data_IF_368812319811
#
_entry.id   IF_368812319811
#
_cell.length_a   1.000
_cell.length_b   1.000
_cell.length_c   1.000
_cell.angle_alpha   90.00
_cell.angle_beta   90.00
_cell.angle_gamma   90.00
#
_symmetry.space_group_name_H-M   'P 1'
#
loop_
_entity.id
_entity.type
_entity.pdbx_description
1 polymer ?
#
# COMPACT_ATOMS: atom_id res chain seq x y z
N UNK A 1 -19.53 11.97 -15.84
CA UNK A 1 -18.05 12.00 -16.23
C UNK A 1 -17.80 10.50 -15.22
N UNK A 2 -16.92 10.17 -15.69
CA UNK A 2 -16.23 8.63 -15.03
C UNK A 2 -15.93 9.11 -14.21
N UNK A 3 -15.97 7.92 -13.18
CA UNK A 3 -15.79 8.44 -11.78
C UNK A 3 -14.49 8.42 -11.36
N UNK A 4 -13.42 8.57 -12.19
CA UNK A 4 -12.00 8.93 -12.11
C UNK A 4 -12.01 10.17 -12.34
N UNK A 5 -12.41 10.53 -13.14
CA UNK A 5 -12.35 12.27 -13.39
C UNK A 5 -13.25 13.23 -12.52
N UNK A 6 -13.82 12.37 -11.94
CA UNK A 6 -14.38 13.38 -10.12
C UNK A 6 -12.92 13.35 -8.91
N UNK A 7 -11.52 12.49 -9.17
CA UNK A 7 -11.14 12.48 -8.25
C UNK A 7 -9.77 12.83 -8.22
N UNK A 8 -9.30 12.90 -10.03
CA UNK A 8 -8.36 13.65 -10.43
C UNK A 8 -8.06 13.51 -11.67
N UNK A 9 -7.29 14.65 -12.40
CA UNK A 9 -6.98 14.92 -13.84
C UNK A 9 -6.74 13.69 -14.60
N UNK A 10 -5.65 13.01 -13.88
CA UNK A 10 -5.41 11.87 -15.12
C UNK A 10 -4.54 10.63 -14.11
N UNK A 11 -3.86 9.93 -14.86
CA UNK A 11 -2.97 8.77 -14.18
C UNK A 11 -1.58 9.03 -13.88
N UNK A 12 -0.94 8.66 -12.85
CA UNK A 12 0.48 8.60 -12.72
C UNK A 12 1.30 7.98 -12.34
N UNK A 13 2.47 7.99 -12.54
CA UNK A 13 3.55 6.68 -12.44
C UNK A 13 4.02 7.19 -10.95
N UNK A 14 4.10 6.00 -10.45
CA UNK A 14 4.97 6.22 -8.55
C UNK A 14 6.26 6.85 -8.94
N UNK A 15 7.35 5.94 -9.57
CA UNK A 15 8.24 6.09 -10.17
C UNK A 15 8.90 7.64 -10.25
N UNK A 16 7.78 8.52 -10.88
CA UNK A 16 7.58 10.23 -11.05
C UNK A 16 7.21 11.30 -9.87
N UNK A 17 6.88 10.27 -9.14
CA UNK A 17 6.45 11.12 -7.52
C UNK A 17 7.87 11.22 -6.52
N UNK A 18 8.21 12.44 -6.04
CA UNK A 18 9.24 12.39 -5.32
C UNK A 18 8.61 12.51 -3.93
N UNK A 19 6.92 12.55 -3.50
CA UNK A 19 6.36 12.71 -2.57
C UNK A 19 6.69 11.48 -1.41
N UNK A 20 6.88 11.44 -0.27
CA UNK A 20 6.86 10.89 1.12
C UNK A 20 5.71 10.72 1.62
N UNK A 21 5.53 8.78 2.38
CA UNK A 21 4.56 8.34 2.50
C UNK A 21 4.89 7.27 3.58
N UNK A 22 4.01 7.48 4.44
CA UNK A 22 4.23 6.74 5.96
C UNK A 22 4.07 4.96 5.54
N UNK A 23 3.12 4.90 4.49
CA UNK A 23 3.01 3.38 4.12
C UNK A 23 2.37 3.96 2.27
N UNK A 24 2.63 2.24 1.44
CA UNK A 24 2.69 2.45 0.45
C UNK A 24 1.71 1.05 0.17
N UNK A 25 0.26 1.23 -0.39
CA UNK A 25 -0.18 -0.23 -0.56
C UNK A 25 -0.53 -0.24 -1.72
N UNK A 26 0.07 -1.65 -2.40
CA UNK A 26 0.24 -2.11 -3.68
C UNK A 26 -1.27 -3.18 -4.18
N UNK A 27 -1.64 -2.85 -4.97
CA UNK A 27 -2.44 -4.02 -5.70
C UNK A 27 -2.34 -5.44 -5.93
N UNK A 28 -1.42 -5.97 -6.18
CA UNK A 28 -0.59 -7.07 -6.69
C UNK A 28 0.89 -7.02 -6.74
N UNK A 29 1.11 -8.41 -6.75
CA UNK A 29 2.95 -8.79 -6.46
C UNK A 29 3.82 -8.27 -7.66
N UNK A 30 3.42 -8.08 -9.11
CA UNK A 30 3.78 -6.74 -9.95
C UNK A 30 4.04 -5.68 -9.41
N UNK A 31 3.23 -5.17 -8.89
CA UNK A 31 3.35 -3.30 -8.93
C UNK A 31 3.69 -3.39 -7.53
N UNK A 32 3.91 -4.55 -6.45
CA UNK A 32 5.01 -4.46 -5.36
C UNK A 32 6.11 -4.81 -5.52
N UNK A 33 6.74 -5.51 -6.39
CA UNK A 33 8.27 -5.82 -7.00
C UNK A 33 8.54 -4.79 -7.61
N UNK A 34 7.54 -3.42 -8.56
CA UNK A 34 8.23 -2.33 -9.05
C UNK A 34 8.47 -1.38 -7.86
N UNK A 35 7.63 -1.25 -7.02
CA UNK A 35 7.91 0.00 -6.03
C UNK A 35 8.63 -0.53 -5.10
N UNK A 36 9.00 -1.42 -4.56
CA UNK A 36 10.15 -2.00 -4.01
C UNK A 36 11.71 -1.82 -4.78
N UNK A 37 11.29 -1.90 -6.23
CA UNK A 37 13.14 -1.51 -6.87
C UNK A 37 13.46 -0.59 -7.30
N UNK A 38 12.26 0.26 -7.11
CA UNK A 38 12.04 1.51 -7.57
C UNK A 38 12.44 2.68 -5.93
N UNK A 39 12.28 2.23 -5.19
CA UNK A 39 12.43 2.89 -3.97
C UNK A 39 13.73 2.34 -3.06
N UNK A 40 14.78 1.19 -3.66
CA UNK A 40 16.04 0.65 -3.19
C UNK A 40 17.23 1.58 -4.36
N UNK A 41 16.41 1.75 -5.88
CA UNK A 41 17.22 2.19 -6.84
C UNK A 41 17.18 4.09 -6.37
N UNK A 42 16.07 4.82 -5.62
CA UNK A 42 16.56 6.42 -5.45
C UNK A 42 17.56 6.19 -4.70
N UNK A 43 18.20 7.21 -4.50
CA UNK A 43 19.52 7.96 -3.04
C UNK A 43 18.89 8.47 -1.89
N UNK A 44 19.08 7.28 -1.03
CA UNK A 44 18.30 7.28 0.50
C UNK A 44 19.28 8.90 1.53
N UNK A 45 17.97 9.74 0.72
CA UNK A 45 18.19 11.48 1.49
C UNK A 45 18.46 11.66 2.67
N UNK A 46 16.95 10.89 3.19
CA UNK A 46 16.62 11.26 4.36
C UNK A 46 16.30 10.51 5.68
N UNK A 47 16.42 8.93 5.08
CA UNK A 47 16.83 7.70 5.85
C UNK A 47 15.18 7.72 6.25
N UNK A 48 13.87 7.94 6.08
CA UNK A 48 13.14 8.26 6.93
C UNK A 48 11.94 6.80 6.00
N UNK A 49 12.12 5.79 6.90
CA UNK A 49 11.40 4.58 6.46
C UNK A 49 10.14 4.42 6.21
N UNK A 50 9.25 4.04 5.06
CA UNK A 50 8.36 3.72 4.45
C UNK A 50 8.03 2.34 4.63
N UNK A 51 6.73 1.69 5.04
CA UNK A 51 6.19 0.88 4.50
C UNK A 51 5.42 0.17 3.40
N UNK A 52 5.74 -1.11 2.96
CA UNK A 52 5.32 -1.33 1.36
C UNK A 52 4.50 -2.68 1.82
N UNK A 53 3.41 -2.48 1.02
CA UNK A 53 2.16 -3.99 1.59
C UNK A 53 1.75 -4.05 0.80
N UNK A 54 1.78 -5.13 0.15
CA UNK A 54 0.68 -5.84 -0.99
C UNK A 54 -0.38 -6.24 -0.57
N UNK A 55 -1.60 -5.92 -1.16
CA UNK A 55 -2.62 -6.83 -1.08
C UNK A 55 -3.01 -7.34 -2.70
N UNK A 56 -2.91 -8.74 -2.92
CA UNK A 56 -3.67 -9.03 -3.90
C UNK A 56 -4.81 -9.00 -4.46
N UNK A 57 -5.21 -8.13 -5.16
CA UNK A 57 -6.67 -8.02 -5.57
C UNK A 57 -6.50 -8.24 -7.42
N UNK A 58 -7.46 -8.93 -7.56
CA UNK A 58 -7.50 -9.68 -9.22
C UNK A 58 -8.08 -8.06 -9.82
N UNK A 59 -7.90 -8.40 -11.16
CA UNK A 59 -8.56 -6.93 -11.75
C UNK A 59 -10.01 -7.14 -12.51
N UNK A 60 -10.97 -7.04 -11.62
CA UNK A 60 -12.08 -6.86 -11.74
C UNK A 60 -12.60 -6.27 -10.76
N UNK A 61 -13.87 -5.34 -11.20
CA UNK A 61 -14.60 -4.70 -10.05
C UNK A 61 -15.01 -4.86 -8.98
N UNK A 62 -15.60 -6.18 -8.81
CA UNK A 62 -15.65 -6.60 -7.12
C UNK A 62 -14.44 -6.97 -6.51
N UNK A 63 -13.45 -7.28 -7.09
CA UNK A 63 -11.81 -7.88 -6.11
C UNK A 63 -11.59 -6.36 -5.85
N UNK A 64 -11.47 -4.90 -6.65
CA UNK A 64 -11.16 -4.34 -6.58
C UNK A 64 -12.19 -3.43 -5.67
N UNK A 65 -13.43 -3.55 -5.47
CA UNK A 65 -13.94 -3.12 -4.57
C UNK A 65 -14.11 -3.67 -3.01
N UNK A 66 -13.76 -5.02 -3.04
CA UNK A 66 -13.15 -5.58 -1.51
C UNK A 66 -11.84 -5.37 -0.82
N UNK A 67 -11.43 -5.37 -2.68
CA UNK A 67 -9.70 -5.09 -1.66
C UNK A 67 -9.87 -3.51 -1.58
N UNK A 68 -9.88 -2.46 -1.83
CA UNK A 68 -10.62 -1.04 -1.54
C UNK A 68 -10.70 -1.30 0.03
N UNK A 69 -12.06 -1.95 0.41
CA UNK A 69 -12.55 -2.23 1.63
C UNK A 69 -11.92 -2.28 2.89
N UNK A 70 -10.53 -3.55 2.65
CA UNK A 70 -9.36 -4.04 3.39
C UNK A 70 -8.84 -2.94 3.19
N UNK A 71 -8.37 -2.22 2.30
CA UNK A 71 -6.83 -1.20 2.64
C UNK A 71 -7.80 -0.20 3.79
N UNK A 72 -8.98 0.02 3.30
CA UNK A 72 -9.75 1.15 4.15
C UNK A 72 -9.64 0.48 5.57
N UNK A 73 -10.25 -0.71 5.97
CA UNK A 73 -9.82 -1.00 7.63
C UNK A 73 -8.42 -1.45 7.72
N UNK A 74 -7.51 -1.55 6.92
CA UNK A 74 -6.33 -1.46 7.83
C UNK A 74 -5.90 -0.06 7.73
N UNK A 75 -5.89 1.07 6.61
CA UNK A 75 -6.06 2.37 6.92
C UNK A 75 -6.26 2.72 8.41
N UNK A 76 -7.81 2.60 8.54
CA UNK A 76 -8.63 2.84 10.05
C UNK A 76 -7.80 2.73 11.13
N UNK A 77 -7.36 1.29 11.16
CA UNK A 77 -6.73 0.76 12.29
C UNK A 77 -5.02 0.93 12.77
N UNK A 78 -5.04 1.91 11.78
CA UNK A 78 -3.52 2.43 11.95
C UNK A 78 -3.49 4.17 12.17
N UNK A 79 -4.65 4.63 11.81
CA UNK A 79 -4.95 5.92 12.30
C UNK A 79 -4.28 6.72 13.89
N UNK A 80 -4.08 5.83 14.90
CA UNK A 80 -3.68 6.31 16.19
C UNK A 80 -2.74 5.38 16.57
N UNK A 81 -2.10 4.51 16.20
CA UNK A 81 -0.76 3.64 16.13
C UNK A 81 0.15 4.40 16.51
N UNK A 82 0.61 4.32 18.05
CA UNK A 82 2.29 5.12 18.34
C UNK A 82 2.78 4.05 17.53
N UNK A 83 3.03 2.66 17.45
CA UNK A 83 3.68 2.03 16.49
C UNK A 83 3.66 1.76 15.49
N UNK A 84 3.37 2.54 14.28
CA UNK A 84 2.66 1.54 12.95
C UNK A 84 3.32 0.39 12.46
N UNK A 85 4.27 0.37 12.86
CA UNK A 85 5.06 -1.00 12.09
C UNK A 85 4.26 -2.33 13.12
N UNK A 86 4.45 -2.14 14.61
CA UNK A 86 4.29 -2.65 15.21
C UNK A 86 2.33 -3.22 15.50
N UNK A 87 1.86 -2.25 15.01
CA UNK A 87 0.13 -1.99 14.63
C UNK A 87 -0.17 -2.99 13.35
N UNK A 88 0.77 -2.89 12.35
CA UNK A 88 0.52 -3.27 10.87
C UNK A 88 0.47 -4.60 10.79
N UNK A 89 1.60 -5.34 11.61
CA UNK A 89 1.65 -6.58 11.84
C UNK A 89 0.51 -7.31 12.27
N UNK A 90 -0.02 -6.66 13.44
CA UNK A 90 -1.30 -7.15 14.19
C UNK A 90 -2.33 -7.21 12.71
N UNK A 91 -2.76 -6.38 12.18
CA UNK A 91 -3.46 -6.43 11.44
C UNK A 91 -3.69 -7.12 10.47
N UNK A 92 -2.45 -7.07 9.67
CA UNK A 92 -2.29 -7.90 8.52
C UNK A 92 -2.97 -9.49 9.20
N UNK A 93 -1.69 -9.97 10.44
CA UNK A 93 -2.56 -11.35 10.91
C UNK A 93 -3.75 -11.33 11.31
N UNK A 94 -4.65 -10.15 12.28
CA UNK A 94 -6.17 -10.39 11.85
C UNK A 94 -6.87 -10.58 10.72
N UNK A 95 -6.22 -9.81 9.54
CA UNK A 95 -7.07 -9.38 8.19
C UNK A 95 -6.54 -11.02 7.41
N UNK A 96 -5.50 -12.10 7.68
CA UNK A 96 -5.20 -12.88 6.96
C UNK A 96 -6.23 -13.99 7.50
N UNK A 97 -6.37 -14.00 9.37
CA UNK A 97 -7.32 -15.04 9.60
C UNK A 97 -8.86 -14.74 9.09
N UNK A 98 -9.29 -13.65 9.14
CA UNK A 98 -10.86 -12.74 8.37
C UNK A 98 -10.63 -13.54 7.39
N UNK A 99 -10.06 -13.27 6.23
CA UNK A 99 -10.24 -13.18 4.91
C UNK A 99 -9.47 -14.32 4.44
N UNK A 100 -8.33 -15.06 4.76
CA UNK A 100 -7.73 -16.03 4.05
C UNK A 100 -6.51 -16.02 3.59
N UNK A 101 -6.67 -14.06 2.98
CA UNK A 101 -5.37 -13.96 2.56
C UNK A 101 -4.04 -13.44 2.90
N UNK A 102 -3.14 -13.81 1.77
CA UNK A 102 -1.67 -13.61 2.94
C UNK A 102 -1.26 -12.27 1.92
N UNK A 103 -0.47 -11.19 2.76
CA UNK A 103 -0.14 -10.11 2.33
C UNK A 103 1.26 -10.07 2.41
N UNK A 104 2.16 -9.50 1.31
CA UNK A 104 3.99 -9.05 1.49
C UNK A 104 3.76 -7.88 2.07
N UNK A 105 5.02 -7.70 3.01
CA UNK A 105 5.23 -6.31 3.47
C UNK A 105 6.63 -6.27 3.92
N UNK A 106 7.45 -5.02 3.65
CA UNK A 106 8.33 -4.66 3.65
C UNK A 106 8.66 -3.53 4.34
N UNK A 107 9.67 -3.01 4.55
CA UNK A 107 10.53 -1.89 4.94
C UNK A 107 11.05 -1.35 4.09
N UNK A 108 11.34 -0.18 3.49
CA UNK A 108 12.19 0.50 2.30
C UNK A 108 12.15 2.10 3.38
N UNK A 109 13.36 2.94 3.02
CA UNK A 109 13.57 3.98 3.31
C UNK A 109 14.06 5.29 1.82
N UNK A 110 13.31 6.12 2.21
CA UNK A 110 13.84 7.46 1.35
C UNK A 110 15.14 8.34 1.76
#
# INVERSE_FOLDING_TARGET
MPINERIKPGPERFQECPDPFDIIFTCGQRAYNRVVADLCARDQETWQPVLVVNVDIDDTLEAASLGASIICELCQGLQQADDTQSRLAELLQATKEKTGRSFLHTVCFY
#
